data_IF_680016070531
#
_entry.id   IF_680016070531
#
_cell.length_a   1.000
_cell.length_b   1.000
_cell.length_c   1.000
_cell.angle_alpha   90.00
_cell.angle_beta   90.00
_cell.angle_gamma   90.00
#
_symmetry.space_group_name_H-M   'P 1'
#
loop_
_entity.id
_entity.type
_entity.pdbx_description
1 polymer ?
#
# COMPACT_ATOMS: atom_id res chain seq x y z
N UNK A 1 17.65 1.40 11.05
CA UNK A 1 17.65 1.30 9.38
C UNK A 1 18.41 1.93 8.37
N UNK A 2 18.71 1.09 7.83
CA UNK A 2 20.31 1.29 6.89
C UNK A 2 19.40 2.58 5.22
N UNK A 3 20.00 3.31 5.49
CA UNK A 3 20.00 4.71 4.56
C UNK A 3 19.78 4.60 3.34
N UNK A 4 20.29 3.40 2.73
CA UNK A 4 20.81 3.13 1.51
C UNK A 4 19.46 2.46 0.91
N UNK A 5 18.53 1.52 1.94
CA UNK A 5 17.26 1.35 1.56
C UNK A 5 16.05 2.03 1.04
N UNK A 6 16.42 2.89 1.49
CA UNK A 6 15.20 3.92 1.70
C UNK A 6 15.68 4.89 -0.03
N UNK A 7 16.75 4.78 -0.25
CA UNK A 7 16.99 5.89 -1.43
C UNK A 7 16.48 4.53 -2.59
N UNK A 8 16.43 3.34 -2.67
CA UNK A 8 15.96 2.15 -3.46
C UNK A 8 14.58 2.40 -3.93
N UNK A 9 13.72 2.59 -2.83
CA UNK A 9 12.59 2.79 -2.86
C UNK A 9 12.30 3.72 -3.50
N UNK A 10 13.02 5.35 -2.91
CA UNK A 10 12.32 6.53 -3.64
C UNK A 10 12.65 6.64 -4.72
N UNK A 11 13.58 5.90 -5.46
CA UNK A 11 14.16 5.93 -7.11
C UNK A 11 13.05 4.57 -7.67
N UNK A 12 12.53 3.81 -7.31
CA UNK A 12 12.11 3.11 -7.54
C UNK A 12 10.27 3.55 -7.86
N UNK A 13 10.25 4.21 -7.00
CA UNK A 13 8.75 5.11 -6.96
C UNK A 13 9.02 6.50 -7.78
N UNK A 14 10.13 6.82 -7.80
CA UNK A 14 10.65 8.00 -8.44
C UNK A 14 10.19 7.83 -10.17
N UNK A 15 10.40 6.73 -10.44
CA UNK A 15 10.21 6.17 -11.89
C UNK A 15 8.63 5.46 -12.08
N UNK A 16 8.79 4.37 -11.25
CA UNK A 16 7.00 3.86 -10.61
C UNK A 16 6.31 4.59 -10.61
N UNK A 17 5.09 4.78 -11.82
CA UNK A 17 3.77 5.47 -11.53
C UNK A 17 3.52 6.16 -10.02
N UNK A 18 4.15 7.34 -9.81
CA UNK A 18 3.33 7.89 -8.88
C UNK A 18 2.65 8.53 -9.08
N UNK A 19 1.23 8.43 -8.34
CA UNK A 19 0.19 9.16 -8.46
C UNK A 19 0.82 10.60 -7.72
N UNK A 20 1.19 11.50 -8.72
CA UNK A 20 2.27 12.70 -7.81
C UNK A 20 0.81 13.93 -7.86
N UNK A 21 0.36 13.72 -6.75
CA UNK A 21 -0.83 14.42 -6.79
C UNK A 21 -0.61 15.34 -5.34
N UNK A 22 -0.67 16.37 -5.67
CA UNK A 22 -0.08 17.65 -4.49
C UNK A 22 -1.35 17.89 -3.56
N UNK A 23 -1.36 17.46 -2.97
CA UNK A 23 -2.82 18.12 -1.50
C UNK A 23 -2.32 18.12 -0.34
N UNK A 24 -3.81 18.80 0.62
CA UNK A 24 -3.59 19.24 1.72
C UNK A 24 -3.42 18.15 2.54
N UNK A 25 -2.61 18.31 3.99
CA UNK A 25 -1.85 17.56 5.06
C UNK A 25 -2.81 16.58 5.37
N UNK A 26 -2.81 15.24 5.27
CA UNK A 26 -3.11 14.27 5.85
C UNK A 26 -2.63 14.17 7.51
N UNK A 27 -3.30 15.07 8.43
CA UNK A 27 -2.38 15.16 9.77
C UNK A 27 -3.28 13.88 10.38
N UNK A 28 -2.08 13.56 10.89
CA UNK A 28 -2.39 11.54 11.41
C UNK A 28 -3.63 11.37 12.01
N UNK A 29 -3.97 10.23 10.90
CA UNK A 29 -5.76 9.85 11.53
C UNK A 29 -4.87 8.63 12.44
N UNK A 30 -4.13 9.01 13.56
CA UNK A 30 -4.12 7.59 14.88
C UNK A 30 -5.10 7.26 15.05
N UNK A 31 -5.17 6.00 14.78
CA UNK A 31 -5.63 4.99 15.31
C UNK A 31 -5.72 4.34 17.41
N UNK A 32 -6.18 4.38 17.70
CA UNK A 32 -5.87 4.44 19.25
C UNK A 32 -5.43 2.86 19.59
N UNK A 33 -4.29 3.11 20.30
CA UNK A 33 -4.09 2.39 20.73
C UNK A 33 -4.86 1.04 21.49
N UNK A 34 -4.42 -0.06 20.63
CA UNK A 34 -5.85 -0.95 21.53
C UNK A 34 -7.34 -0.88 21.26
N UNK A 35 -7.47 -0.32 20.00
CA UNK A 35 -8.90 -0.37 19.50
C UNK A 35 -9.59 -1.50 18.89
N UNK A 36 -10.60 -1.97 19.77
CA UNK A 36 -11.20 -3.01 19.40
C UNK A 36 -11.85 -2.93 17.95
N UNK A 37 -11.42 -3.60 16.83
CA UNK A 37 -12.34 -3.86 16.12
C UNK A 37 -13.67 -4.19 15.71
N UNK A 38 -14.56 -2.96 15.68
CA UNK A 38 -15.90 -3.24 15.03
C UNK A 38 -16.63 -4.20 14.38
N UNK A 39 -17.40 -4.73 14.27
CA UNK A 39 -17.68 -5.37 13.58
C UNK A 39 -17.99 -5.23 11.82
N UNK A 40 -17.46 -6.19 10.98
CA UNK A 40 -17.44 -5.81 9.60
C UNK A 40 -16.23 -5.01 8.90
N UNK A 41 -14.84 -5.85 10.00
CA UNK A 41 -13.82 -5.25 9.12
C UNK A 41 -12.97 -6.44 8.54
N UNK A 42 -13.74 -7.64 8.38
CA UNK A 42 -13.70 -8.96 8.00
C UNK A 42 -12.97 -8.77 6.27
N UNK A 43 -13.40 -7.43 5.64
CA UNK A 43 -13.31 -7.10 4.27
C UNK A 43 -11.73 -7.29 4.03
N UNK A 44 -10.94 -7.09 4.59
CA UNK A 44 -9.43 -7.01 4.97
C UNK A 44 -8.41 -8.38 4.85
N UNK A 45 -9.33 -9.63 5.34
CA UNK A 45 -8.75 -10.60 5.45
C UNK A 45 -9.23 -11.48 3.78
N UNK A 46 -8.15 -11.90 3.55
CA UNK A 46 -7.29 -12.41 2.23
C UNK A 46 -6.41 -12.37 1.88
N UNK A 47 -5.49 -12.19 0.61
CA UNK A 47 -4.61 -12.09 -0.12
C UNK A 47 -4.85 -11.23 -1.13
N UNK A 48 -4.53 -9.61 -1.26
CA UNK A 48 -4.45 -9.14 -2.52
C UNK A 48 -3.23 -8.43 -3.04
N UNK A 49 -3.43 -8.00 -4.23
CA UNK A 49 -2.08 -7.92 -5.11
C UNK A 49 -2.84 -6.67 -5.58
N UNK A 50 -1.47 -5.84 -6.27
CA UNK A 50 -1.56 -5.09 -7.09
C UNK A 50 -0.22 -5.05 -7.84
N UNK A 51 0.17 -4.33 -9.05
CA UNK A 51 1.10 -4.20 -10.07
C UNK A 51 1.76 -2.94 -10.33
N UNK A 52 2.36 -2.11 -10.47
CA UNK A 52 2.67 -1.31 -11.24
C UNK A 52 3.82 -1.37 -11.69
N UNK A 53 3.91 -0.97 -13.18
CA UNK A 53 4.74 -0.77 -14.31
C UNK A 53 4.27 -2.19 -15.10
N UNK A 54 5.79 -2.06 -16.10
CA UNK A 54 5.73 -2.96 -17.58
C UNK A 54 6.29 -4.22 -17.41
N UNK A 55 6.78 -5.32 -17.71
CA UNK A 55 6.75 -6.62 -17.89
C UNK A 55 8.06 -6.55 -17.61
N UNK A 56 9.07 -5.50 -18.13
CA UNK A 56 10.39 -5.60 -17.70
C UNK A 56 10.85 -4.70 -16.44
N UNK A 57 10.26 -4.03 -16.20
CA UNK A 57 10.66 -3.21 -14.60
C UNK A 57 9.32 -2.89 -14.38
N UNK A 58 8.59 -3.63 -13.06
CA UNK A 58 7.64 -3.22 -12.60
C UNK A 58 7.90 -3.30 -10.66
N UNK A 59 7.35 -2.72 -10.10
CA UNK A 59 6.78 -3.23 -8.48
C UNK A 59 5.30 -4.04 -8.09
N UNK A 60 5.36 -5.12 -7.51
CA UNK A 60 4.16 -5.72 -6.97
C UNK A 60 4.31 -5.82 -5.43
N UNK A 61 3.02 -5.13 -5.05
CA UNK A 61 2.61 -4.97 -3.23
C UNK A 61 1.73 -5.97 -3.34
N UNK A 62 2.14 -6.73 -2.27
CA UNK A 62 1.11 -7.83 -1.94
C UNK A 62 0.96 -7.75 -0.54
N UNK A 63 -0.70 -7.87 0.03
CA UNK A 63 -1.30 -7.95 1.26
C UNK A 63 -1.91 -9.39 1.47
N UNK A 64 -1.34 -10.11 2.80
CA UNK A 64 -1.85 -10.77 3.24
C UNK A 64 -2.38 -10.56 4.77
N UNK A 65 -3.76 -10.25 5.12
CA UNK A 65 -4.03 -10.44 6.08
C UNK A 65 -4.88 -11.78 6.79
N UNK A 66 -4.52 -12.36 7.73
CA UNK A 66 -4.96 -13.78 8.67
C UNK A 66 -5.88 -12.93 9.43
N UNK A 67 -6.13 -12.04 10.21
CA UNK A 67 -7.57 -11.68 10.77
C UNK A 67 -7.58 -9.90 10.35
N UNK A 68 -8.08 -8.97 10.74
CA UNK A 68 -8.26 -7.54 10.58
C UNK A 68 -7.08 -7.14 11.34
N UNK A 69 -6.39 -7.46 12.25
CA UNK A 69 -5.74 -6.95 12.88
C UNK A 69 -3.58 -7.27 12.17
N UNK A 70 -3.54 -8.66 11.75
CA UNK A 70 -2.61 -9.30 11.36
C UNK A 70 -2.79 -9.06 9.60
N UNK A 71 -1.82 -8.39 9.01
CA UNK A 71 -1.31 -8.16 7.77
C UNK A 71 0.19 -8.64 7.43
N UNK A 72 0.64 -9.01 6.60
CA UNK A 72 1.81 -8.57 6.26
C UNK A 72 1.81 -8.32 4.61
N UNK A 73 2.77 -7.59 4.68
CA UNK A 73 3.52 -6.41 3.24
C UNK A 73 4.15 -7.08 2.83
N UNK A 74 4.16 -7.31 1.43
CA UNK A 74 5.50 -7.91 0.65
C UNK A 74 5.27 -6.74 -0.48
N UNK A 75 6.74 -6.51 -0.74
CA UNK A 75 6.78 -5.55 -1.59
C UNK A 75 8.15 -5.97 -2.63
N UNK A 76 7.78 -5.98 -3.52
CA UNK A 76 8.62 -6.64 -4.37
C UNK A 76 9.25 -5.66 -6.08
N UNK A 77 10.32 -5.36 -6.01
CA UNK A 77 10.47 -4.91 -6.92
C UNK A 77 11.56 -5.30 -8.26
N UNK A 78 10.69 -5.78 -9.10
CA UNK A 78 11.99 -6.03 -10.62
C UNK A 78 12.49 -5.42 -11.62
N UNK A 79 13.40 -5.09 -11.78
CA UNK A 79 13.69 -4.00 -12.33
C UNK A 79 15.39 -5.33 -13.69
N UNK A 80 15.60 -4.78 -15.15
CA UNK A 80 16.38 -4.84 -16.24
C UNK A 80 17.73 -5.42 -14.97
N UNK A 81 18.08 -6.32 -15.33
CA UNK A 81 19.59 -7.71 -14.87
C UNK A 81 19.98 -6.96 -13.62
N UNK A 82 19.05 -7.36 -12.89
CA UNK A 82 18.76 -6.96 -10.98
C UNK A 82 17.94 -7.80 -10.86
N UNK A 83 18.60 -8.89 -9.61
CA UNK A 83 17.95 -9.68 -8.77
C UNK A 83 16.54 -9.02 -8.37
N UNK A 84 15.09 -10.12 -8.47
CA UNK A 84 14.43 -9.35 -7.80
C UNK A 84 14.40 -8.24 -6.44
N UNK A 85 14.41 -7.46 -5.78
CA UNK A 85 14.21 -6.89 -4.58
C UNK A 85 13.00 -7.03 -3.90
N UNK A 86 13.07 -8.23 -2.62
CA UNK A 86 11.59 -8.73 -2.07
C UNK A 86 12.03 -7.98 -0.52
N UNK A 87 10.82 -6.81 -0.18
CA UNK A 87 10.86 -6.55 1.37
C UNK A 87 9.73 -7.06 1.72
N UNK A 88 9.67 -7.69 3.42
CA UNK A 88 8.45 -7.99 3.61
C UNK A 88 8.04 -6.98 5.39
N UNK A 89 7.36 -6.92 4.98
CA UNK A 89 6.62 -6.07 6.85
C UNK A 89 5.90 -6.89 7.34
N UNK A 90 5.72 -7.22 8.86
CA UNK A 90 4.71 -7.74 9.48
C UNK A 90 3.93 -7.37 10.72
N UNK A 91 2.49 -6.76 10.37
CA UNK A 91 1.89 -5.93 11.09
C UNK A 91 0.93 -6.75 11.75
N UNK A 92 1.33 -6.46 12.85
CA UNK A 92 0.33 -7.28 14.13
C UNK A 92 -0.93 -6.80 14.93
N UNK A 93 -0.56 -5.01 14.87
CA UNK A 93 -1.48 -4.12 15.31
C UNK A 93 -2.07 -3.19 14.44
N UNK A 94 -2.55 -3.92 13.50
CA UNK A 94 -3.39 -3.11 12.28
C UNK A 94 -4.71 -2.60 13.34
N UNK A 95 -4.78 -1.19 13.25
CA UNK A 95 -6.22 -0.62 13.51
C UNK A 95 -6.99 0.50 12.53
N UNK A 96 -8.56 0.36 13.13
CA UNK A 96 -9.05 1.02 12.35
C UNK A 96 -8.41 2.74 12.66
N UNK A 97 -8.59 3.22 11.30
CA UNK A 97 -8.11 4.92 11.54
C UNK A 97 -9.55 5.25 11.65
N UNK A 98 -8.25 6.08 12.49
CA UNK A 98 -9.71 6.81 13.52
C UNK A 98 -10.27 8.33 12.42
N UNK A 99 -9.82 8.76 11.38
CA UNK A 99 -10.93 9.74 10.55
C UNK A 99 -10.56 9.08 8.49
N UNK A 100 -11.30 9.18 8.31
CA UNK A 100 -11.82 8.52 6.75
C UNK A 100 -11.50 9.85 6.20
N UNK A 101 -11.32 11.49 6.52
CA UNK A 101 -11.76 12.67 5.94
C UNK A 101 -10.14 12.62 5.49
N UNK A 102 -9.00 11.82 5.28
CA UNK A 102 -8.02 11.80 4.71
C UNK A 102 -8.17 11.12 3.30
N UNK A 103 -8.42 9.83 3.80
CA UNK A 103 -8.58 9.13 2.22
C UNK A 103 -9.59 9.59 1.55
N UNK A 104 -10.79 10.18 2.01
CA UNK A 104 -11.56 11.26 1.21
C UNK A 104 -11.17 12.04 0.72
N UNK A 105 -10.82 13.32 0.92
CA UNK A 105 -9.33 14.36 0.46
C UNK A 105 -9.06 14.00 -0.68
N UNK A 106 -7.97 13.04 -0.42
CA UNK A 106 -6.89 12.53 -1.57
C UNK A 106 -7.86 11.92 -2.90
N UNK A 107 -8.67 11.26 -2.44
CA UNK A 107 -9.72 10.47 -3.65
C UNK A 107 -10.18 11.68 -4.10
N UNK A 108 -11.00 12.45 -3.36
CA UNK A 108 -11.60 14.11 -4.21
C UNK A 108 -10.58 14.78 -4.67
N UNK A 109 -9.24 14.93 -4.86
CA UNK A 109 -8.32 15.81 -5.03
C UNK A 109 -7.94 14.80 -6.42
N UNK A 110 -8.02 13.42 -6.63
CA UNK A 110 -7.81 12.64 -7.45
C UNK A 110 -8.43 12.95 -8.71
N UNK A 111 -9.45 12.59 -8.09
CA UNK A 111 -10.95 12.79 -9.56
C UNK A 111 -10.83 14.73 -9.65
N UNK A 112 -10.68 15.13 -8.96
CA UNK A 112 -10.60 16.88 -9.54
C UNK A 112 -9.32 17.25 -10.77
N UNK A 113 -8.10 16.33 -10.16
CA UNK A 113 -7.38 16.61 -11.12
C UNK A 113 -7.18 15.67 -12.42
N UNK A 114 -8.19 14.85 -12.43
CA UNK A 114 -8.44 13.61 -13.98
C UNK A 114 -9.58 14.70 -14.57
N UNK A 115 -10.58 15.30 -13.94
CA UNK A 115 -11.22 16.18 -14.54
C UNK A 115 -10.88 17.48 -15.52
N UNK A 116 -9.54 17.67 -14.62
CA UNK A 116 -9.19 19.06 -15.25
C UNK A 116 -8.02 18.35 -16.57
N UNK A 117 -8.09 17.28 -16.89
CA UNK A 117 -6.83 16.68 -18.20
C UNK A 117 -5.61 15.90 -17.19
N UNK A 118 -5.60 16.25 -16.08
CA UNK A 118 -4.23 15.99 -15.65
C UNK A 118 -3.73 14.85 -16.20
N UNK A 119 -2.79 14.28 -16.40
CA UNK A 119 -2.12 13.14 -16.43
C UNK A 119 -2.12 12.58 -14.92
N UNK A 120 -2.78 11.75 -14.33
CA UNK A 120 -2.76 11.33 -12.95
C UNK A 120 -1.30 10.04 -12.54
N UNK A 121 -0.59 10.14 -13.73
CA UNK A 121 0.17 8.79 -13.74
C UNK A 121 1.27 9.47 -14.56
N UNK A 122 2.27 10.36 -14.05
CA UNK A 122 2.96 11.12 -14.83
C UNK A 122 4.57 9.47 -14.80
N UNK A 123 5.01 9.35 -15.86
CA UNK A 123 5.93 8.15 -16.32
C UNK A 123 5.57 6.62 -16.16
N UNK A 124 4.17 6.80 -15.81
CA UNK A 124 4.06 4.93 -16.42
C UNK A 124 3.62 4.44 -17.53
N UNK A 125 4.42 3.66 -17.88
CA UNK A 125 3.86 2.92 -19.15
C UNK A 125 2.50 1.93 -18.67
N UNK A 126 2.35 1.27 -17.66
CA UNK A 126 1.40 0.22 -17.20
C UNK A 126 0.22 0.69 -17.62
N UNK A 127 -0.15 0.38 -19.17
CA UNK A 127 -1.68 0.61 -19.13
C UNK A 127 -2.76 -0.27 -18.60
N UNK A 128 -1.94 -1.26 -17.95
CA UNK A 128 -3.40 -1.97 -17.52
C UNK A 128 -3.84 -1.56 -15.92
N UNK A 129 -2.71 -0.77 -15.27
CA UNK A 129 -2.58 -0.06 -14.19
C UNK A 129 -3.64 1.30 -13.93
N UNK A 130 -3.23 1.74 -15.55
CA UNK A 130 -3.94 3.03 -15.49
C UNK A 130 -5.37 3.21 -15.63
N UNK A 131 -5.62 1.78 -16.77
CA UNK A 131 -7.07 1.81 -17.18
C UNK A 131 -7.94 1.35 -15.79
N UNK A 132 -7.33 0.40 -14.74
CA UNK A 132 -7.86 0.30 -13.53
C UNK A 132 -8.41 1.49 -12.15
N UNK A 133 -6.95 2.17 -12.50
CA UNK A 133 -6.79 3.18 -11.54
C UNK A 133 -8.19 4.56 -12.53
N UNK A 134 -8.34 4.63 -13.81
CA UNK A 134 -9.04 5.35 -14.04
C UNK A 134 -10.79 4.75 -13.77
N UNK A 135 -10.79 3.70 -14.20
CA UNK A 135 -12.21 2.72 -13.83
C UNK A 135 -12.64 3.14 -12.30
N UNK A 136 -12.00 3.27 -11.07
CA UNK A 136 -12.02 3.59 -9.73
C UNK A 136 -12.06 5.19 -10.21
N UNK A 137 -11.34 5.94 -10.55
CA UNK A 137 -11.76 7.65 -10.15
C UNK A 137 -12.56 8.14 -11.05
N UNK A 138 -12.99 7.44 -11.72
CA UNK A 138 -14.60 7.63 -12.49
C UNK A 138 -15.73 7.24 -12.22
N UNK A 139 -15.66 6.28 -11.09
CA UNK A 139 -16.43 5.67 -10.73
C UNK A 139 -17.52 6.66 -9.71
N UNK A 140 -18.28 6.26 -8.67
CA UNK A 140 -19.05 7.37 -7.51
C UNK A 140 -18.82 6.43 -6.54
N UNK A 141 -17.84 5.40 -6.30
CA UNK A 141 -17.38 4.84 -5.16
C UNK A 141 -16.76 5.93 -4.15
N UNK A 142 -17.03 5.66 -2.91
CA UNK A 142 -16.43 6.56 -1.46
C UNK A 142 -15.36 5.24 -0.79
N UNK A 143 -14.91 5.98 0.17
CA UNK A 143 -14.15 5.37 1.07
C UNK A 143 -15.17 5.06 2.25
N UNK A 144 -15.60 3.87 2.78
CA UNK A 144 -16.21 3.49 3.48
C UNK A 144 -15.55 2.96 4.94
N UNK A 145 -14.33 2.57 4.83
CA UNK A 145 -13.54 1.98 5.96
C UNK A 145 -12.54 2.53 5.92
N UNK A 146 -11.47 2.65 6.66
CA UNK A 146 -9.71 1.85 6.24
C UNK A 146 -9.27 1.74 7.60
N UNK A 147 -8.33 0.73 7.39
CA UNK A 147 -7.39 0.18 8.41
C UNK A 147 -5.66 0.69 8.17
N UNK A 148 -4.97 1.23 9.24
CA UNK A 148 -4.35 1.75 9.64
C UNK A 148 -3.18 0.50 9.97
N UNK A 149 -2.56 -0.06 8.74
CA UNK A 149 -1.74 -1.30 9.40
C UNK A 149 -0.77 -1.44 10.67
N UNK A 150 0.02 0.35 10.83
CA UNK A 150 0.63 0.57 11.53
C UNK A 150 0.89 1.20 12.52
N UNK A 151 -0.16 1.65 13.57
CA UNK A 151 -0.76 2.81 13.95
C UNK A 151 0.27 2.78 15.12
N UNK A 152 1.23 2.05 15.59
CA UNK A 152 2.07 1.78 16.96
C UNK A 152 3.62 3.07 16.36
N UNK A 153 3.81 3.29 15.01
CA UNK A 153 4.84 4.06 14.55
C UNK A 153 4.45 5.47 15.31
N UNK A 154 5.09 6.00 16.25
CA UNK A 154 5.21 7.42 16.64
C UNK A 154 5.78 8.46 15.52
N UNK A 155 5.28 8.42 13.98
CA UNK A 155 5.69 8.99 13.23
C UNK A 155 6.89 9.34 12.53
N UNK A 156 7.71 8.26 13.20
CA UNK A 156 9.16 8.53 12.78
C UNK A 156 9.19 7.86 11.37
N UNK A 157 7.91 6.71 11.14
CA UNK A 157 8.58 6.12 9.51
C UNK A 157 7.89 7.88 8.41
N UNK A 158 8.98 7.97 7.49
CA UNK A 158 8.71 8.59 6.26
C UNK A 158 7.31 8.55 5.33
N UNK A 159 6.94 7.05 5.69
CA UNK A 159 5.93 6.54 4.91
C UNK A 159 4.97 6.23 5.91
N UNK A 160 3.70 6.46 5.30
CA UNK A 160 2.10 6.31 5.83
C UNK A 160 1.50 5.37 4.95
N UNK A 161 1.01 4.48 5.04
CA UNK A 161 -0.18 3.42 4.86
C UNK A 161 -1.67 3.19 5.14
N UNK A 162 -2.63 3.43 4.81
CA UNK A 162 -3.87 3.09 4.56
C UNK A 162 -4.48 2.09 3.86
N UNK A 163 -5.16 1.12 4.51
CA UNK A 163 -6.04 -0.06 3.64
C UNK A 163 -7.49 0.46 3.58
N UNK A 164 -8.19 0.71 2.78
CA UNK A 164 -9.35 1.64 2.41
C UNK A 164 -10.17 0.36 1.90
N UNK A 165 -11.18 -0.02 2.26
CA UNK A 165 -12.67 -0.21 1.53
C UNK A 165 -13.53 0.52 0.95
N UNK A 166 -13.80 0.54 -0.68
CA UNK A 166 -14.33 1.38 -1.34
C UNK A 166 -15.88 1.20 -0.80
N UNK A 167 -16.88 2.07 -0.83
CA UNK A 167 -18.05 1.82 -0.69
C UNK A 167 -18.82 0.97 -1.91
N UNK A 168 -18.38 0.69 -3.03
CA UNK A 168 -18.52 0.09 -4.15
C UNK A 168 -17.22 -0.45 -4.76
N UNK A 169 -17.37 -1.69 -5.43
CA UNK A 169 -15.83 -2.12 -6.67
C UNK A 169 -16.25 -2.09 -7.90
N UNK A 170 -15.92 -1.03 -8.43
CA UNK A 170 -16.38 -0.83 -9.82
C UNK A 170 -15.73 -2.11 -10.98
N UNK A 171 -15.09 -3.31 -10.03
CA UNK A 171 -14.50 -3.80 -10.83
C UNK A 171 -15.38 -5.34 -10.48
N UNK A 172 -16.42 -5.28 -10.27
CA UNK A 172 -17.03 -6.69 -9.89
C UNK A 172 -16.04 -7.65 -8.83
N UNK A 173 -14.95 -7.42 -8.24
CA UNK A 173 -14.38 -7.98 -7.41
C UNK A 173 -14.16 -7.50 -5.93
N UNK A 174 -14.10 -7.73 -4.47
CA UNK A 174 -13.47 -7.60 -3.48
C UNK A 174 -12.61 -6.89 -3.64
N UNK A 175 -12.46 -5.38 -3.97
CA UNK A 175 -10.96 -4.71 -4.53
C UNK A 175 -11.01 -3.90 -2.62
N UNK A 176 -9.35 -3.71 -2.30
CA UNK A 176 -8.57 -2.60 -1.39
C UNK A 176 -8.07 -1.94 -1.96
N UNK A 177 -8.40 -0.82 -1.42
CA UNK A 177 -7.49 0.22 -1.86
C UNK A 177 -6.41 0.69 -1.06
N UNK A 178 -5.13 0.68 -1.52
CA UNK A 178 -4.29 0.60 -0.72
C UNK A 178 -3.61 2.45 -1.06
N UNK A 179 -3.87 3.24 -0.07
CA UNK A 179 -3.18 4.70 0.22
C UNK A 179 -2.07 4.85 0.73
N UNK A 180 -1.03 5.24 0.12
CA UNK A 180 0.51 5.40 0.52
C UNK A 180 0.71 6.66 0.31
N UNK A 181 1.83 7.34 1.26
CA UNK A 181 2.15 8.46 1.20
C UNK A 181 3.34 8.66 1.84
N UNK A 182 4.51 9.47 1.21
CA UNK A 182 6.06 9.90 1.72
C UNK A 182 5.84 11.24 2.35
N UNK A 183 6.22 11.16 3.31
CA UNK A 183 6.12 12.31 4.56
C UNK A 183 6.94 13.33 4.66
N UNK A 184 8.52 12.70 4.12
CA UNK A 184 10.27 13.09 3.79
C UNK A 184 10.32 13.94 2.61
N UNK A 185 10.60 15.55 3.37
CA UNK A 185 10.77 16.33 2.22
C UNK A 185 10.21 17.29 1.75
N UNK A 186 8.77 17.20 2.32
CA UNK A 186 7.70 18.18 2.10
C UNK A 186 7.01 19.34 2.66
N UNK A 187 7.76 19.44 3.92
CA UNK A 187 7.05 20.53 4.94
C UNK A 187 5.83 20.13 5.21
N UNK A 188 5.10 21.26 5.99
CA UNK A 188 3.73 20.52 6.36
C UNK A 188 2.69 19.90 4.85
N UNK A 189 3.23 20.06 3.51
CA UNK A 189 2.58 19.79 2.79
C UNK A 189 2.41 18.44 1.92
N UNK A 190 2.02 17.97 1.23
CA UNK A 190 2.03 16.63 0.69
C UNK A 190 2.65 17.09 -0.16
N UNK A 191 3.66 15.98 -0.90
CA UNK A 191 4.39 16.18 -2.24
C UNK A 191 3.74 14.93 -3.31
N UNK A 192 3.46 13.60 -2.10
CA UNK A 192 3.64 12.59 -2.67
C UNK A 192 2.75 11.54 -2.32
N UNK A 193 1.24 10.96 -3.00
CA UNK A 193 0.60 9.77 -2.67
C UNK A 193 0.11 9.14 -4.00
N UNK A 194 -0.30 7.86 -3.26
CA UNK A 194 -0.72 6.93 -4.20
C UNK A 194 -1.63 6.15 -3.85
N UNK A 195 -2.26 6.07 -4.78
CA UNK A 195 -3.73 5.01 -4.61
C UNK A 195 -3.83 3.95 -5.48
N UNK A 196 -3.57 2.23 -4.90
CA UNK A 196 -3.55 1.17 -5.92
C UNK A 196 -4.81 0.38 -5.30
N UNK A 197 -5.41 0.54 -6.32
CA UNK A 197 -6.01 -0.75 -6.03
C UNK A 197 -5.81 -1.81 -5.88
N UNK A 198 -5.61 -2.72 -5.28
CA UNK A 198 -5.15 -4.44 -4.88
C UNK A 198 -6.68 -5.07 -5.25
N UNK A 199 -6.27 -5.70 -5.73
CA UNK A 199 -7.33 -7.09 -6.38
C UNK A 199 -6.94 -8.30 -5.76
N UNK A 200 -8.01 -9.42 -5.65
CA UNK A 200 -7.64 -10.49 -4.38
C UNK A 200 -6.28 -11.98 -5.50
N UNK A 201 -5.53 -11.47 -5.08
CA UNK A 201 -4.11 -12.27 -5.68
C UNK A 201 -5.46 -13.74 -6.26
N UNK A 202 -4.48 -14.04 -7.50
CA UNK A 202 -5.01 -15.51 -8.16
C UNK A 202 -4.53 -16.17 -6.87
N UNK A 203 -5.32 -17.07 -6.51
CA UNK A 203 -5.06 -18.38 -6.11
C UNK A 203 -4.13 -19.52 -6.86
N UNK A 204 -2.79 -19.38 -6.36
CA UNK A 204 -1.61 -20.02 -6.48
C UNK A 204 -1.94 -21.50 -6.87
N UNK A 205 -2.78 -21.86 -7.39
CA UNK A 205 -3.18 -23.23 -7.23
C UNK A 205 -2.19 -24.38 -7.11
N UNK A 206 -1.51 -24.75 -6.15
CA UNK A 206 -1.19 -25.90 -5.51
C UNK A 206 0.89 -25.52 -6.11
N UNK A 207 1.16 -24.34 -5.99
CA UNK A 207 2.72 -24.00 -6.27
C UNK A 207 3.11 -24.63 -4.62
N UNK A 208 3.55 -25.35 -3.87
CA UNK A 208 4.34 -25.83 -2.53
C UNK A 208 4.26 -24.43 -1.79
N UNK A 209 4.24 -23.76 -0.58
CA UNK A 209 4.73 -22.60 -0.10
C UNK A 209 6.13 -23.40 0.29
N UNK A 210 7.01 -23.05 -0.28
CA UNK A 210 8.36 -23.02 0.62
C UNK A 210 8.10 -22.57 2.29
N UNK A 211 7.69 -23.63 3.09
CA UNK A 211 7.98 -23.22 4.58
C UNK A 211 9.22 -22.30 4.63
N UNK A 212 8.95 -21.29 5.06
CA UNK A 212 10.08 -20.62 5.86
C UNK A 212 10.07 -20.99 7.61
N UNK A 213 10.49 -22.48 7.17
CA UNK A 213 10.86 -22.96 8.25
C UNK A 213 12.10 -23.67 8.45
N UNK A 214 13.29 -22.65 8.83
CA UNK A 214 14.85 -23.26 8.52
C UNK A 214 15.38 -21.68 8.62
N UNK A 215 15.85 -21.13 9.48
CA UNK A 215 17.46 -21.82 10.36
C UNK A 215 17.11 -20.38 11.28
N UNK A 216 16.23 -20.93 12.97
CA UNK A 216 17.03 -20.11 13.95
C UNK A 216 17.50 -21.26 14.33
N UNK A 217 18.68 -21.93 14.15
CA UNK A 217 19.14 -22.88 15.38
C UNK A 217 20.43 -22.07 15.47
N UNK A 218 20.80 -21.64 17.08
CA UNK A 218 21.53 -21.60 18.04
C UNK A 218 23.09 -21.49 17.20
N UNK A 219 23.63 -20.00 17.35
CA UNK A 219 24.94 -19.40 17.82
C UNK A 219 24.64 -19.07 18.99
N UNK A 220 24.12 -19.32 20.26
CA UNK A 220 24.86 -18.75 21.27
C UNK A 220 26.13 -20.13 22.13
N UNK A 221 27.05 -19.48 22.54
CA UNK A 221 27.84 -20.74 23.41
C UNK A 221 29.11 -21.09 22.62
N UNK A 222 30.11 -20.26 22.17
CA UNK A 222 31.43 -20.77 22.31
C UNK A 222 32.82 -19.45 22.38
N UNK A 223 32.83 -19.35 23.82
CA UNK A 223 34.54 -18.88 24.45
C UNK A 223 34.73 -20.01 25.36
N UNK A 224 35.63 -20.43 25.55
CA UNK A 224 36.80 -19.46 25.83
C UNK A 224 37.98 -19.22 24.09
#
# INVERSE_FOLDING_TARGET
MNFERQKLVTRAFGQLATLIILGSPLVKAYGANNATFPAGYEWVVGAYEGRVGNNTRHATIRIQCNSSRECQFVYEVVAPDTKPMVNTYSYRNAAPAATLKYARNALSYARDMLRKGSKPFPGTDDEAFREKALTFLESNADIEQCIDPNPATDGRDDAYYLLCKPSSSPFGSKTILLFATVLSGCQPAFCRYVILPLHPAARSDGGANPSVQGTLRDKAAQRP
#
